data_IF_280646845734
#
_entry.id   IF_280646845734
#
_cell.length_a   1.000
_cell.length_b   1.000
_cell.length_c   1.000
_cell.angle_alpha   90.00
_cell.angle_beta   90.00
_cell.angle_gamma   90.00
#
_symmetry.space_group_name_H-M   'P 1'
#
loop_
_entity.id
_entity.type
_entity.pdbx_description
1 polymer ?
#
# COMPACT_ATOMS: atom_id res chain seq x y z
N UNK A 1 -19.57 18.43 24.53
CA UNK A 1 -19.58 17.18 23.94
C UNK A 1 -18.75 15.89 24.71
N UNK A 2 -19.54 14.84 25.43
CA UNK A 2 -19.41 13.60 26.56
C UNK A 2 -18.09 12.95 25.63
N UNK A 3 -16.92 13.34 26.57
CA UNK A 3 -16.27 12.06 25.90
C UNK A 3 -16.37 10.93 26.69
N UNK A 4 -16.63 9.73 25.81
CA UNK A 4 -17.32 8.38 26.16
C UNK A 4 -15.97 8.00 26.65
N UNK A 5 -16.45 7.39 27.42
CA UNK A 5 -15.36 6.60 28.95
C UNK A 5 -14.97 5.31 28.72
N UNK A 6 -13.73 4.72 28.26
CA UNK A 6 -13.46 3.17 28.64
C UNK A 6 -13.04 2.30 29.77
N UNK A 7 -13.51 1.51 29.91
CA UNK A 7 -13.11 0.80 31.08
C UNK A 7 -11.48 0.09 30.85
N UNK A 8 -10.22 0.17 31.43
CA UNK A 8 -9.20 -0.05 30.88
C UNK A 8 -8.89 -1.22 30.85
N UNK A 9 -9.36 -2.51 31.82
CA UNK A 9 -9.38 -3.79 31.66
C UNK A 9 -10.38 -4.59 30.81
N UNK A 10 -11.64 -4.09 30.85
CA UNK A 10 -12.24 -4.98 29.69
C UNK A 10 -12.37 -4.24 28.43
N UNK A 11 -11.93 -3.30 28.21
CA UNK A 11 -11.99 -2.16 27.18
C UNK A 11 -13.52 -1.79 26.65
N UNK A 12 -14.47 -2.42 27.61
CA UNK A 12 -16.00 -1.91 27.23
C UNK A 12 -16.52 -0.30 27.63
N UNK A 13 -16.72 0.35 26.77
CA UNK A 13 -17.67 1.24 27.18
C UNK A 13 -18.34 2.10 28.73
N UNK A 14 -18.17 3.06 29.20
CA UNK A 14 -18.75 3.14 30.20
C UNK A 14 -19.75 3.93 30.15
N UNK A 15 -21.51 3.50 30.10
CA UNK A 15 -22.42 4.14 29.65
C UNK A 15 -22.85 4.61 30.85
N UNK A 16 -23.00 3.79 31.88
CA UNK A 16 -24.26 4.17 33.22
C UNK A 16 -22.70 4.80 34.14
N UNK A 17 -23.11 5.89 34.85
CA UNK A 17 -22.26 6.80 35.65
C UNK A 17 -22.58 5.74 37.29
N UNK A 18 -23.08 5.06 37.61
CA UNK A 18 -23.01 4.65 38.83
C UNK A 18 -21.97 3.75 39.57
N UNK A 19 -21.47 3.10 38.12
CA UNK A 19 -21.10 2.03 38.27
C UNK A 19 -19.01 2.16 37.64
N UNK A 20 -19.35 3.85 37.67
CA UNK A 20 -17.60 3.76 37.28
C UNK A 20 -16.70 4.55 38.34
N UNK A 21 -15.56 3.69 38.51
CA UNK A 21 -14.59 3.90 39.88
C UNK A 21 -13.26 4.55 38.74
N UNK A 22 -12.88 5.51 39.12
CA UNK A 22 -11.74 6.34 38.70
C UNK A 22 -10.45 5.96 39.59
N UNK A 23 -9.72 5.53 39.06
CA UNK A 23 -8.66 5.23 39.63
C UNK A 23 -7.07 5.48 39.46
N UNK A 24 -5.82 5.91 39.05
CA UNK A 24 -4.65 5.79 39.02
C UNK A 24 -3.47 5.26 38.99
N UNK A 25 -3.44 4.69 37.78
CA UNK A 25 -2.61 3.72 37.33
C UNK A 25 -0.78 3.94 36.73
N UNK A 26 -0.29 3.02 37.77
CA UNK A 26 1.01 3.67 36.79
C UNK A 26 1.69 2.71 35.72
N UNK A 27 2.05 4.05 34.93
CA UNK A 27 2.51 3.42 33.79
C UNK A 27 3.70 3.71 33.60
N UNK A 28 4.67 2.55 32.99
CA UNK A 28 5.78 2.63 32.33
C UNK A 28 6.05 3.11 31.22
N UNK A 29 6.48 3.98 30.95
CA UNK A 29 7.02 4.37 29.46
C UNK A 29 8.08 3.53 28.95
N UNK A 30 7.84 2.74 27.37
CA UNK A 30 8.23 1.94 27.06
C UNK A 30 9.71 2.58 26.57
N UNK A 31 9.59 3.93 26.03
CA UNK A 31 10.61 4.41 25.46
C UNK A 31 11.17 5.04 26.36
N UNK A 32 11.16 5.97 27.61
CA UNK A 32 11.85 6.60 28.61
C UNK A 32 11.54 6.17 29.81
N UNK A 33 11.62 4.87 30.00
CA UNK A 33 11.58 4.13 31.48
C UNK A 33 10.53 4.70 32.44
N UNK A 34 10.02 6.27 32.17
CA UNK A 34 9.47 6.62 33.45
C UNK A 34 8.15 6.27 33.96
N UNK A 35 8.05 6.39 35.35
CA UNK A 35 6.73 5.84 35.86
C UNK A 35 5.75 6.94 36.25
N UNK A 36 4.90 7.19 35.37
CA UNK A 36 3.99 8.21 35.53
C UNK A 36 2.16 7.66 35.89
N UNK A 37 1.67 8.14 36.84
CA UNK A 37 0.53 7.65 37.45
C UNK A 37 -1.02 8.71 36.32
N UNK A 38 -1.32 7.77 35.62
CA UNK A 38 -2.09 8.21 34.69
C UNK A 38 -3.87 7.66 35.36
N UNK A 39 -4.47 8.96 35.30
CA UNK A 39 -6.26 8.14 35.48
C UNK A 39 -6.55 7.43 34.50
N UNK A 40 -7.36 6.61 35.28
CA UNK A 40 -7.93 5.48 34.26
C UNK A 40 -9.47 4.94 35.15
N UNK A 41 -10.07 4.88 33.94
CA UNK A 41 -11.59 4.78 34.30
C UNK A 41 -11.64 2.77 34.36
N UNK A 42 -12.84 2.23 35.10
CA UNK A 42 -13.07 1.06 35.16
C UNK A 42 -14.54 1.00 35.77
N UNK A 43 -15.04 -0.58 35.65
CA UNK A 43 -16.16 -0.45 36.25
C UNK A 43 -15.86 -1.07 37.50
N UNK A 44 -16.41 -0.94 38.57
CA UNK A 44 -16.09 -1.37 39.86
C UNK A 44 -15.69 -2.43 40.41
N UNK A 45 -16.39 -3.64 39.86
CA UNK A 45 -15.29 -4.89 39.55
C UNK A 45 -14.27 -5.05 39.23
N UNK A 46 -14.55 -4.44 37.94
CA UNK A 46 -13.08 -5.00 37.09
C UNK A 46 -12.05 -4.08 37.89
N UNK A 47 -12.07 -3.28 38.61
CA UNK A 47 -11.22 -2.21 38.85
C UNK A 47 -10.25 -3.39 40.10
N UNK A 48 -10.88 -3.65 40.99
CA UNK A 48 -10.53 -4.54 42.33
C UNK A 48 -9.70 -5.68 41.67
N UNK A 49 -10.09 -6.65 40.48
CA UNK A 49 -9.13 -7.49 39.71
C UNK A 49 -8.02 -6.79 39.24
N UNK A 50 -8.39 -5.90 38.49
CA UNK A 50 -7.08 -5.64 37.63
C UNK A 50 -5.89 -5.00 38.77
N UNK A 51 -6.01 -4.23 39.77
CA UNK A 51 -5.61 -4.10 40.71
C UNK A 51 -4.58 -5.18 41.36
N UNK A 52 -5.43 -5.84 41.74
CA UNK A 52 -4.78 -7.55 42.08
C UNK A 52 -4.02 -7.78 41.45
N UNK A 53 -4.54 -8.19 39.98
CA UNK A 53 -3.06 -8.53 38.68
C UNK A 53 -2.04 -7.46 38.99
N UNK A 54 -2.19 -6.44 39.10
CA UNK A 54 -0.92 -5.93 39.11
C UNK A 54 -0.47 -5.69 39.91
N UNK A 55 -0.63 -6.04 40.70
CA UNK A 55 0.24 -5.87 42.37
C UNK A 55 1.35 -7.36 42.43
N UNK A 56 0.44 -8.29 41.80
CA UNK A 56 1.13 -9.43 41.50
C UNK A 56 2.01 -9.38 40.37
N UNK A 57 2.07 -8.12 39.24
CA UNK A 57 2.60 -8.29 38.36
C UNK A 57 3.69 -7.08 38.53
N UNK A 58 3.97 -6.86 39.84
CA UNK A 58 4.81 -5.86 40.13
C UNK A 58 4.37 -4.27 40.26
N UNK A 59 3.34 -3.94 40.16
CA UNK A 59 3.02 -2.87 41.07
C UNK A 59 3.10 -2.17 39.71
N UNK A 60 3.32 -2.63 38.42
CA UNK A 60 3.46 -1.37 37.18
C UNK A 60 3.17 -1.73 36.37
N UNK A 61 2.04 -0.86 35.06
CA UNK A 61 1.08 -1.60 34.00
C UNK A 61 2.44 -1.36 33.05
N UNK A 62 2.40 -1.88 32.44
CA UNK A 62 3.31 -2.50 30.74
C UNK A 62 2.03 -2.62 29.59
N UNK A 63 1.91 -1.63 29.00
CA UNK A 63 0.86 -1.76 27.82
C UNK A 63 1.80 -2.47 26.87
N UNK A 64 1.86 -3.86 26.85
CA UNK A 64 2.22 -4.98 25.46
C UNK A 64 0.98 -4.39 24.55
N UNK A 65 0.38 -4.31 24.70
CA UNK A 65 -1.09 -3.98 24.00
C UNK A 65 -1.29 -2.45 23.82
N UNK A 66 -0.55 -1.54 22.88
CA UNK A 66 -1.32 -0.69 21.95
C UNK A 66 -2.66 -0.44 22.21
N UNK A 67 -3.28 0.24 23.28
CA UNK A 67 -4.51 0.25 22.92
C UNK A 67 -5.25 0.35 21.62
N UNK A 68 -5.50 -0.20 20.77
CA UNK A 68 -5.63 0.35 19.30
C UNK A 68 -7.30 1.10 20.08
N UNK A 69 -6.73 2.20 19.52
CA UNK A 69 -8.60 3.15 19.46
C UNK A 69 -8.79 2.46 18.51
N UNK A 70 -9.95 1.89 19.07
CA UNK A 70 -11.06 1.34 18.52
C UNK A 70 -12.16 2.64 18.17
N UNK A 71 -11.49 3.66 17.93
CA UNK A 71 -12.34 4.40 16.95
C UNK A 71 -13.41 3.54 16.44
N UNK A 72 -14.43 3.06 17.16
CA UNK A 72 -15.82 2.42 16.69
C UNK A 72 -16.11 3.67 16.29
N UNK A 73 -15.94 4.01 14.65
CA UNK A 73 -16.87 4.91 14.30
C UNK A 73 -18.29 4.48 14.06
N UNK A 74 -18.50 6.03 14.93
CA UNK A 74 -19.99 4.95 15.25
C UNK A 74 -21.09 5.34 13.54
N UNK A 75 -20.40 5.58 12.72
CA UNK A 75 -21.37 5.81 11.21
C UNK A 75 -20.00 5.67 10.26
N UNK A 76 -21.13 5.39 8.90
CA UNK A 76 -19.70 4.99 7.52
C UNK A 76 -19.81 6.78 6.85
N UNK A 77 -18.35 7.13 6.70
CA UNK A 77 -18.05 8.41 5.86
C UNK A 77 -18.66 8.70 4.92
N UNK A 78 -18.80 8.08 4.06
CA UNK A 78 -20.05 8.04 2.75
C UNK A 78 -21.25 8.29 2.72
N UNK A 79 -21.77 7.47 3.68
CA UNK A 79 -23.42 6.85 3.58
C UNK A 79 -23.87 7.43 4.98
N UNK A 80 -22.98 7.57 5.85
CA UNK A 80 -23.61 8.45 7.26
C UNK A 80 -24.45 7.35 7.28
N UNK A 81 -24.46 5.76 7.55
CA UNK A 81 -25.34 4.92 8.19
C UNK A 81 -24.13 4.64 9.29
N UNK A 82 -25.02 3.82 10.07
CA UNK A 82 -24.20 3.28 11.41
C UNK A 82 -23.87 2.04 11.16
N UNK A 83 -22.54 1.95 11.82
CA UNK A 83 -21.94 0.06 11.45
C UNK A 83 -22.94 -0.74 11.86
N UNK A 84 -23.40 -1.73 11.95
CA UNK A 84 -23.99 -2.66 12.64
C UNK A 84 -22.30 -3.73 13.31
N UNK A 85 -23.08 -4.48 14.68
CA UNK A 85 -22.28 -4.75 15.76
C UNK A 85 -20.68 -5.71 15.01
N UNK A 86 -21.77 -6.60 13.79
CA UNK A 86 -20.72 -7.29 12.96
C UNK A 86 -20.74 -7.11 11.66
N UNK A 87 -20.69 -6.03 11.52
CA UNK A 87 -20.20 -5.45 9.98
C UNK A 87 -18.64 -5.11 9.60
N UNK A 88 -18.57 -5.36 8.68
CA UNK A 88 -17.00 -5.25 8.45
C UNK A 88 -16.70 -3.91 7.88
N UNK A 89 -15.64 -3.53 8.79
CA UNK A 89 -15.74 -1.83 8.84
C UNK A 89 -14.02 -1.81 8.09
N UNK A 90 -14.08 -0.98 6.72
CA UNK A 90 -13.03 -0.63 6.29
C UNK A 90 -12.66 0.94 6.46
N UNK A 91 -11.08 0.86 6.85
CA UNK A 91 -10.06 2.22 7.44
C UNK A 91 -9.72 2.39 5.96
N UNK A 92 -10.07 3.75 5.38
CA UNK A 92 -9.08 4.26 4.52
C UNK A 92 -8.23 5.57 4.76
N UNK A 93 -7.27 5.82 4.38
CA UNK A 93 -7.17 7.50 4.47
C UNK A 93 -7.72 8.54 3.65
N UNK A 94 -8.14 9.49 4.08
CA UNK A 94 -8.80 10.90 3.06
C UNK A 94 -8.29 11.69 3.67
N UNK A 95 -8.16 12.34 2.21
CA UNK A 95 -7.35 14.10 2.44
C UNK A 95 -8.72 14.69 2.77
N UNK A 96 -8.39 15.24 3.96
CA UNK A 96 -9.59 16.50 4.35
C UNK A 96 -8.84 18.14 4.37
N UNK A 97 -8.78 18.75 3.21
CA UNK A 97 -7.77 19.91 3.32
C UNK A 97 -6.70 19.76 2.66
N UNK A 98 -5.87 19.69 3.75
CA UNK A 98 -4.88 19.77 4.17
C UNK A 98 -3.74 18.30 4.30
N UNK A 99 -4.98 18.08 4.96
CA UNK A 99 -4.27 16.93 6.10
C UNK A 99 -4.91 15.38 5.75
N UNK A 100 -3.97 14.41 5.75
CA UNK A 100 -4.68 13.06 5.84
C UNK A 100 -5.57 12.36 6.90
N UNK A 101 -6.29 11.91 6.83
CA UNK A 101 -7.29 11.20 8.05
C UNK A 101 -7.50 10.02 7.76
N UNK A 102 -7.66 9.04 8.53
CA UNK A 102 -8.14 7.74 8.50
C UNK A 102 -9.97 7.91 8.79
N UNK A 103 -10.82 7.44 7.92
CA UNK A 103 -11.74 7.27 7.91
C UNK A 103 -12.39 5.71 7.67
N UNK A 104 -13.79 5.74 8.65
CA UNK A 104 -14.16 4.35 7.94
C UNK A 104 -15.41 3.99 7.22
N UNK A 105 -15.28 3.03 6.51
CA UNK A 105 -16.67 3.41 5.51
C UNK A 105 -17.28 1.72 5.46
N UNK A 106 -18.19 1.43 5.04
CA UNK A 106 -18.78 0.10 4.61
C UNK A 106 -18.01 -1.00 3.50
N UNK A 107 -17.89 -1.72 3.60
CA UNK A 107 -17.67 -2.91 2.23
C UNK A 107 -18.05 -2.19 0.94
N UNK A 108 -17.00 -1.37 -0.25
CA UNK A 108 -18.19 -1.07 -1.43
C UNK A 108 -18.39 0.52 -1.00
N UNK A 109 -18.30 0.88 0.01
CA UNK A 109 -18.96 2.94 0.17
C UNK A 109 -17.84 3.52 -0.13
N UNK A 110 -16.70 2.91 0.19
CA UNK A 110 -14.95 3.73 -0.11
C UNK A 110 -14.87 3.87 -1.51
N UNK A 111 -15.32 2.55 -2.23
CA UNK A 111 -15.33 2.42 -3.86
C UNK A 111 -16.08 4.14 -4.24
N UNK A 112 -17.30 3.82 -3.61
CA UNK A 112 -18.27 4.94 -4.14
C UNK A 112 -17.86 6.38 -4.03
N UNK A 113 -17.19 6.39 -2.55
CA UNK A 113 -16.47 7.58 -2.31
C UNK A 113 -15.43 8.28 -3.16
N UNK A 114 -14.64 7.79 -3.61
CA UNK A 114 -13.05 7.91 -4.44
C UNK A 114 -13.82 7.91 -5.48
N UNK A 115 -15.12 7.41 -6.56
CA UNK A 115 -15.68 7.36 -7.85
C UNK A 115 -16.03 8.51 -8.28
N UNK A 116 -17.32 9.35 -6.73
CA UNK A 116 -17.93 10.45 -7.14
C UNK A 116 -16.51 11.68 -6.80
N UNK A 117 -15.43 11.32 -6.48
CA UNK A 117 -14.30 12.64 -6.56
C UNK A 117 -13.25 12.48 -7.85
N UNK A 118 -13.76 11.15 -9.21
CA UNK A 118 -12.73 10.91 -9.94
C UNK A 118 -11.53 10.28 -9.38
N UNK A 119 -11.30 10.22 -8.00
CA UNK A 119 -10.32 9.42 -7.74
C UNK A 119 -10.21 8.21 -7.74
N UNK A 120 -11.45 7.04 -7.76
CA UNK A 120 -11.66 5.84 -8.49
C UNK A 120 -10.59 5.37 -9.44
N UNK A 121 -10.10 5.95 -9.91
CA UNK A 121 -9.05 5.80 -11.65
C UNK A 121 -7.53 5.22 -10.61
N UNK A 122 -7.07 6.04 -9.54
CA UNK A 122 -6.05 6.07 -8.69
C UNK A 122 -5.59 5.08 -7.35
N UNK A 123 -6.95 4.92 -7.44
CA UNK A 123 -6.60 3.85 -5.99
C UNK A 123 -6.83 2.28 -6.61
N UNK A 124 -7.90 2.15 -7.82
CA UNK A 124 -7.96 1.02 -8.40
C UNK A 124 -7.04 0.47 -9.54
N UNK A 125 -6.49 1.18 -10.03
CA UNK A 125 -5.11 0.90 -10.76
C UNK A 125 -3.62 0.77 -9.72
N UNK A 126 -3.65 1.55 -8.91
CA UNK A 126 -2.83 1.56 -7.97
C UNK A 126 -2.87 0.00 -7.14
N UNK A 127 -4.02 -0.40 -7.09
CA UNK A 127 -3.96 -1.48 -6.35
C UNK A 127 -3.89 -3.19 -7.17
N UNK A 128 -4.36 -2.61 -8.67
CA UNK A 128 -4.21 -3.69 -9.40
C UNK A 128 -2.54 -4.02 -9.68
N UNK A 129 -1.65 -2.65 -9.83
CA UNK A 129 -0.93 -2.75 -10.26
C UNK A 129 0.26 -3.03 -8.88
N UNK A 130 -0.44 -2.82 -8.23
CA UNK A 130 0.60 -3.64 -6.83
C UNK A 130 -0.06 -5.21 -6.44
N UNK A 131 -0.86 -5.65 -7.06
CA UNK A 131 -1.25 -7.21 -7.23
C UNK A 131 -0.41 -7.62 -8.14
N UNK A 132 -0.18 -6.91 -9.15
CA UNK A 132 0.81 -7.44 -10.45
C UNK A 132 2.06 -7.89 -9.70
N UNK A 133 2.72 -6.47 -9.05
CA UNK A 133 4.18 -6.86 -8.62
C UNK A 133 4.07 -7.89 -7.62
N UNK A 134 2.73 -7.66 -6.46
CA UNK A 134 3.48 -8.90 -5.23
C UNK A 134 3.11 -10.21 -6.27
N UNK A 135 2.14 -10.73 -7.30
CA UNK A 135 2.08 -11.66 -7.99
C UNK A 135 3.08 -12.06 -8.71
N UNK A 136 3.88 -11.55 -9.58
CA UNK A 136 5.33 -11.34 -10.05
C UNK A 136 6.42 -12.10 -9.34
N UNK A 137 6.78 -10.87 -8.03
CA UNK A 137 7.66 -11.12 -7.14
C UNK A 137 7.42 -12.55 -6.49
N UNK A 138 5.97 -12.90 -5.93
CA UNK A 138 6.08 -14.61 -5.65
C UNK A 138 5.77 -15.55 -6.51
N UNK A 139 5.47 -15.59 -7.91
CA UNK A 139 5.58 -16.48 -8.88
C UNK A 139 6.97 -16.81 -9.83
N UNK A 140 7.23 -15.64 -9.86
CA UNK A 140 8.20 -15.59 -11.24
C UNK A 140 9.60 -15.35 -10.06
N UNK A 141 9.41 -14.91 -8.83
CA UNK A 141 11.46 -14.66 -8.27
C UNK A 141 11.36 -15.59 -7.49
N UNK A 142 10.05 -15.78 -6.51
CA UNK A 142 10.56 -16.71 -5.41
C UNK A 142 10.06 -18.16 -5.42
N UNK A 143 9.33 -17.93 -6.94
CA UNK A 143 9.01 -19.53 -7.41
C UNK A 143 7.73 -20.14 -6.33
N UNK A 144 7.42 -19.47 -5.52
CA UNK A 144 6.15 -20.04 -4.53
C UNK A 144 5.05 -20.53 -5.20
N UNK A 145 4.12 -21.02 -4.76
CA UNK A 145 2.95 -21.37 -5.85
C UNK A 145 1.79 -20.59 -4.95
N UNK A 146 0.72 -20.59 -5.88
CA UNK A 146 0.13 -19.57 -6.07
C UNK A 146 -1.17 -19.87 -5.19
N UNK A 147 -1.34 -20.73 -4.13
CA UNK A 147 -2.52 -20.74 -3.62
C UNK A 147 -1.99 -20.29 -1.95
N UNK A 148 -0.27 -19.70 -1.68
CA UNK A 148 -0.13 -19.58 -0.77
C UNK A 148 0.01 -17.87 -0.47
N UNK A 149 -0.08 -17.38 0.25
CA UNK A 149 0.51 -15.78 0.63
C UNK A 149 1.87 -15.28 0.44
N UNK A 150 2.41 -14.73 0.48
CA UNK A 150 3.88 -13.93 0.58
C UNK A 150 3.87 -13.65 1.91
N UNK A 151 4.82 -14.10 2.62
CA UNK A 151 5.09 -13.34 4.17
C UNK A 151 5.44 -12.39 4.23
N UNK A 152 4.60 -11.89 5.09
CA UNK A 152 4.57 -10.47 6.07
C UNK A 152 5.80 -9.92 5.48
N UNK A 153 7.20 -10.54 5.53
CA UNK A 153 8.46 -10.11 5.60
C UNK A 153 8.65 -9.72 3.84
N UNK A 154 8.83 -10.69 2.92
CA UNK A 154 8.32 -10.51 1.55
C UNK A 154 7.42 -9.04 0.98
N UNK A 155 6.55 -9.07 1.56
CA UNK A 155 5.66 -8.24 0.97
C UNK A 155 6.18 -6.86 1.43
N UNK A 156 6.32 -6.69 3.08
CA UNK A 156 7.09 -5.28 3.36
C UNK A 156 8.21 -5.20 2.78
N UNK A 157 9.46 -5.76 2.61
CA UNK A 157 10.62 -5.44 1.48
C UNK A 157 10.16 -4.86 -0.10
N UNK A 158 9.10 -5.42 -0.53
CA UNK A 158 8.57 -5.29 -1.75
C UNK A 158 7.90 -3.88 -1.83
N UNK A 159 7.08 -3.04 -0.22
CA UNK A 159 6.87 -2.27 -0.22
C UNK A 159 7.78 -1.24 0.35
N UNK A 160 9.12 -1.61 0.67
CA UNK A 160 10.41 -0.80 1.11
C UNK A 160 11.14 -0.34 -0.19
N UNK A 161 11.17 -1.18 -1.24
CA UNK A 161 11.23 -0.81 -2.87
C UNK A 161 10.96 0.32 -3.53
N UNK A 162 8.99 0.50 -2.70
CA UNK A 162 8.48 1.33 -3.62
C UNK A 162 8.66 3.07 -2.65
N UNK A 163 8.98 2.91 -1.13
CA UNK A 163 9.25 3.91 -0.82
C UNK A 163 10.79 4.62 -0.58
N UNK A 164 11.70 3.77 -1.10
CA UNK A 164 12.90 3.63 -1.05
C UNK A 164 13.56 2.97 0.38
N UNK A 165 12.67 2.61 1.40
CA UNK A 165 13.29 2.44 2.40
C UNK A 165 13.80 0.59 2.54
N UNK A 166 14.76 0.66 4.35
CA UNK A 166 14.84 -1.01 3.93
C UNK A 166 13.10 -1.60 4.28
N UNK A 167 12.53 -1.17 5.02
CA UNK A 167 11.21 -1.28 5.81
C UNK A 167 9.87 -0.82 5.93
N UNK A 168 9.19 -0.20 5.01
CA UNK A 168 7.90 1.13 5.53
C UNK A 168 7.51 0.40 6.95
N UNK A 169 7.62 1.25 8.17
CA UNK A 169 7.10 1.32 9.17
C UNK A 169 5.55 1.41 9.05
N UNK A 170 4.39 1.80 8.03
CA UNK A 170 3.23 1.90 7.71
C UNK A 170 2.69 0.96 6.29
N UNK A 171 2.06 0.59 6.48
CA UNK A 171 1.36 -0.20 5.47
C UNK A 171 0.88 0.94 4.16
N UNK A 172 -0.09 1.62 4.61
CA UNK A 172 -0.15 2.88 3.63
C UNK A 172 1.25 4.02 3.39
N UNK A 173 1.89 3.26 2.09
CA UNK A 173 2.80 3.82 1.33
C UNK A 173 2.31 4.77 0.55
N UNK A 174 0.97 4.86 0.07
CA UNK A 174 0.55 5.51 -1.03
C UNK A 174 0.62 7.04 -0.74
N UNK A 175 0.81 8.21 -2.13
CA UNK A 175 1.65 9.11 -1.77
C UNK A 175 2.96 9.37 -1.58
N UNK A 176 3.51 8.46 -1.01
CA UNK A 176 5.17 8.68 -0.73
C UNK A 176 5.90 7.71 -1.38
N UNK A 177 5.37 7.25 -2.22
CA UNK A 177 6.19 6.47 -3.50
C UNK A 177 7.18 7.01 -4.37
N UNK A 178 8.37 6.93 -3.95
CA UNK A 178 9.75 7.55 -4.32
C UNK A 178 9.88 6.26 -5.86
N UNK A 179 9.17 5.41 -6.00
CA UNK A 179 8.80 4.15 -7.36
C UNK A 179 7.51 3.56 -7.88
N UNK A 180 7.35 4.21 -8.73
CA UNK A 180 5.76 3.34 -9.34
C UNK A 180 6.19 2.07 -9.52
N UNK A 181 4.58 1.23 -9.12
CA UNK A 181 4.69 0.13 -9.15
C UNK A 181 4.72 -0.58 -10.57
N UNK A 182 4.40 0.12 -11.52
CA UNK A 182 5.41 -0.08 -12.88
C UNK A 182 6.59 -0.46 -12.72
N UNK A 183 7.52 0.80 -12.74
CA UNK A 183 9.03 0.59 -12.21
C UNK A 183 9.57 -0.30 -12.17
N UNK A 184 9.25 -0.67 -10.39
CA UNK A 184 9.39 -1.71 -9.66
C UNK A 184 8.93 -3.10 -10.46
N UNK A 185 7.91 -3.19 -11.27
CA UNK A 185 7.32 -4.43 -12.43
C UNK A 185 8.39 -4.73 -13.03
N UNK A 186 8.97 -4.13 -13.91
CA UNK A 186 9.64 -3.78 -14.71
C UNK A 186 11.25 -4.33 -14.64
N UNK A 187 11.94 -3.82 -13.31
CA UNK A 187 12.95 -4.02 -12.16
C UNK A 187 12.52 -5.28 -12.36
N UNK A 188 12.02 -5.98 -11.62
CA UNK A 188 11.46 -7.27 -11.08
C UNK A 188 11.82 -8.35 -12.12
N UNK A 189 11.13 -7.93 -13.70
CA UNK A 189 11.03 -8.89 -14.97
C UNK A 189 12.88 -8.78 -15.30
N UNK A 190 13.64 -7.24 -15.52
CA UNK A 190 14.30 -7.38 -16.05
C UNK A 190 15.92 -7.92 -15.35
N UNK A 191 15.32 -7.92 -13.69
CA UNK A 191 16.67 -8.81 -12.60
C UNK A 191 16.02 -10.00 -12.39
N UNK A 192 14.77 -10.89 -12.87
CA UNK A 192 14.29 -12.17 -12.78
C UNK A 192 15.65 -13.04 -13.83
N UNK A 193 16.00 -13.35 -14.51
CA UNK A 193 17.37 -14.10 -14.62
C UNK A 193 18.17 -14.68 -13.89
N UNK A 194 19.22 -13.13 -13.55
CA UNK A 194 20.05 -13.20 -12.45
C UNK A 194 19.80 -13.59 -11.26
N UNK A 195 18.63 -13.27 -10.85
CA UNK A 195 18.08 -13.66 -9.06
C UNK A 195 17.89 -15.05 -9.41
N UNK A 196 17.20 -15.76 -10.76
CA UNK A 196 17.14 -17.35 -10.71
C UNK A 196 18.59 -17.62 -10.71
N UNK A 197 19.60 -17.26 -11.33
CA UNK A 197 20.86 -17.92 -11.33
C UNK A 197 21.77 -17.65 -10.00
N UNK A 198 21.50 -16.94 -9.40
CA UNK A 198 21.82 -16.56 -7.91
C UNK A 198 21.46 -17.29 -7.03
N UNK A 199 19.74 -17.57 -7.00
CA UNK A 199 19.64 -18.86 -6.44
C UNK A 199 20.13 -20.05 -6.40
N UNK A 200 20.37 -20.59 -7.62
CA UNK A 200 21.20 -22.01 -8.13
C UNK A 200 22.23 -21.84 -7.47
N UNK A 201 22.84 -20.87 -7.71
CA UNK A 201 24.50 -20.59 -7.37
C UNK A 201 25.04 -20.60 -5.99
N UNK A 202 23.87 -19.93 -4.81
CA UNK A 202 23.96 -19.76 -3.41
C UNK A 202 23.63 -20.27 -2.66
N UNK A 203 23.98 -20.97 -1.16
CA UNK A 203 23.43 -21.15 0.23
C UNK A 203 22.59 -20.75 0.68
N UNK A 204 21.45 -20.23 0.95
CA UNK A 204 20.90 -19.41 1.75
C UNK A 204 20.86 -19.78 3.22
N UNK A 205 20.82 -19.59 4.33
CA UNK A 205 20.74 -19.76 5.16
C UNK A 205 19.00 -19.67 5.93
N UNK A 206 18.06 -19.05 5.44
CA UNK A 206 16.52 -18.81 5.65
C UNK A 206 15.83 -18.44 4.10
N UNK A 207 15.05 -18.35 4.34
CA UNK A 207 13.67 -17.29 3.07
C UNK A 207 14.48 -15.95 3.56
N UNK A 208 14.29 -15.42 4.70
CA UNK A 208 14.75 -14.00 5.10
C UNK A 208 16.22 -13.25 3.81
N UNK A 209 16.66 -14.56 4.31
CA UNK A 209 18.62 -14.31 3.41
C UNK A 209 17.98 -13.93 2.36
N UNK A 210 17.17 -15.24 1.40
CA UNK A 210 17.06 -15.49 -0.08
C UNK A 210 16.56 -14.34 -0.37
N UNK A 211 15.46 -13.56 0.26
CA UNK A 211 14.16 -12.10 -0.34
C UNK A 211 15.50 -11.42 -0.21
N UNK A 212 16.45 -10.94 0.90
CA UNK A 212 17.11 -9.60 0.80
C UNK A 212 18.28 -9.93 0.10
N UNK A 213 18.62 -10.91 -0.58
CA UNK A 213 19.47 -11.21 -1.74
C UNK A 213 19.19 -10.65 -3.03
N UNK A 214 17.91 -11.09 -3.52
CA UNK A 214 17.01 -10.62 -4.31
C UNK A 214 16.60 -9.61 -4.46
N UNK A 215 16.17 -8.27 -3.33
CA UNK A 215 16.02 -7.22 -2.96
C UNK A 215 17.14 -6.47 -3.17
N UNK A 216 18.69 -6.50 -2.72
CA UNK A 216 19.68 -6.55 -2.99
C UNK A 216 19.89 -6.48 -4.47
N UNK A 217 20.02 -7.30 -5.46
CA UNK A 217 19.91 -7.06 -6.66
C UNK A 217 18.85 -5.98 -7.54
N UNK A 218 17.64 -6.00 -7.02
CA UNK A 218 16.55 -5.13 -7.53
C UNK A 218 17.19 -3.61 -7.15
N UNK A 219 17.28 -3.57 -6.16
CA UNK A 219 17.76 -2.21 -5.89
C UNK A 219 18.93 -1.53 -6.08
N UNK A 220 19.92 -2.38 -6.86
CA UNK A 220 20.65 -1.78 -7.75
C UNK A 220 20.13 -1.50 -9.41
N UNK A 221 19.13 -1.56 -9.62
CA UNK A 221 19.07 -1.64 -11.28
C UNK A 221 17.34 -0.27 -10.74
N UNK A 222 16.98 -0.54 -9.77
CA UNK A 222 15.64 0.55 -10.18
C UNK A 222 15.49 1.93 -10.52
N UNK A 223 16.69 2.41 -9.85
CA UNK A 223 17.33 3.94 -10.54
C UNK A 223 17.39 4.02 -12.06
N UNK A 224 18.12 3.34 -12.62
CA UNK A 224 18.02 2.66 -13.39
C UNK A 224 16.72 2.78 -14.40
N UNK A 225 16.12 1.68 -13.95
CA UNK A 225 15.00 1.54 -14.39
C UNK A 225 13.61 2.63 -14.35
N UNK A 226 13.67 3.31 -13.20
CA UNK A 226 13.23 4.40 -13.42
C UNK A 226 13.65 5.77 -14.46
N UNK A 227 14.63 5.99 -14.37
CA UNK A 227 15.45 6.63 -15.93
C UNK A 227 14.92 6.40 -17.25
N UNK A 228 15.03 5.27 -17.26
CA UNK A 228 14.54 4.13 -18.65
C UNK A 228 12.90 5.07 -18.67
N UNK A 229 12.25 4.07 -18.07
CA UNK A 229 10.71 4.62 -17.99
C UNK A 229 10.57 5.77 -18.30
N UNK A 230 11.12 6.98 -17.38
CA UNK A 230 10.51 8.07 -17.69
C UNK A 230 11.15 9.26 -19.05
N UNK A 231 12.35 7.98 -19.45
CA UNK A 231 12.85 8.12 -20.99
C UNK A 231 11.66 8.15 -21.83
N UNK A 232 11.41 6.69 -21.73
CA UNK A 232 10.10 6.00 -22.53
C UNK A 232 9.14 6.94 -22.82
N UNK A 233 8.38 7.22 -21.72
CA UNK A 233 7.42 8.19 -21.63
C UNK A 233 7.58 9.46 -22.29
N UNK A 234 8.53 10.14 -22.32
CA UNK A 234 8.87 11.19 -23.09
C UNK A 234 9.11 10.87 -24.58
N UNK A 235 9.31 10.02 -24.69
CA UNK A 235 9.17 10.05 -26.51
C UNK A 235 8.35 9.38 -26.63
N UNK A 236 7.22 8.21 -26.08
CA UNK A 236 5.88 8.24 -26.15
C UNK A 236 4.78 9.69 -26.47
N UNK A 237 5.46 10.97 -25.70
CA UNK A 237 4.45 12.25 -25.50
C UNK A 237 4.98 12.87 -26.66
N UNK A 238 6.46 12.94 -27.30
CA UNK A 238 6.82 13.43 -28.34
C UNK A 238 6.33 12.57 -29.77
N UNK A 239 6.12 11.16 -29.53
CA UNK A 239 5.39 10.79 -31.15
C UNK A 239 4.03 10.93 -31.29
N UNK A 240 3.65 10.93 -29.61
CA UNK A 240 1.64 11.40 -29.96
C UNK A 240 1.67 12.83 -30.31
N UNK A 241 2.52 13.85 -29.97
CA UNK A 241 2.69 14.95 -30.15
C UNK A 241 2.75 15.04 -31.89
N UNK A 242 3.55 14.65 -32.61
CA UNK A 242 4.03 14.37 -34.43
C UNK A 242 3.21 13.81 -34.96
N UNK A 243 2.69 12.49 -34.33
CA UNK A 243 1.23 11.69 -34.98
C UNK A 243 0.27 13.06 -34.97
N UNK A 244 -0.44 13.59 -33.86
CA UNK A 244 -1.14 14.86 -33.95
C UNK A 244 -1.23 15.61 -35.00
N UNK A 245 -0.02 15.93 -35.01
CA UNK A 245 0.17 17.78 -35.80
C UNK A 245 0.45 16.94 -37.88
N UNK A 246 0.50 15.56 -37.66
CA UNK A 246 0.59 14.71 -39.27
C UNK A 246 -0.81 14.33 -39.25
N UNK A 247 -2.04 13.80 -37.83
CA UNK A 247 -3.04 13.57 -38.88
C UNK A 247 -4.05 15.31 -38.76
N UNK A 248 -3.48 15.92 -37.89
CA UNK A 248 -3.97 17.53 -38.02
C UNK A 248 -3.29 18.48 -39.59
N UNK A 249 -2.29 17.77 -40.15
CA UNK A 249 -1.92 18.60 -41.69
C UNK A 249 -2.62 17.69 -42.77
N UNK A 250 -2.73 16.16 -42.23
CA UNK A 250 -3.54 15.01 -42.84
C UNK A 250 -5.11 15.58 -43.42
N UNK A 251 -5.66 16.35 -42.03
CA UNK A 251 -6.92 16.68 -42.09
C UNK A 251 -7.29 17.96 -42.93
N UNK A 252 -6.34 18.64 -42.67
CA UNK A 252 -5.99 19.67 -43.71
C UNK A 252 -5.98 19.87 -45.29
N UNK A 253 -5.24 19.02 -45.70
CA UNK A 253 -4.94 17.90 -46.78
C UNK A 253 -6.26 17.70 -47.64
N UNK A 254 -7.05 16.74 -46.80
CA UNK A 254 -8.18 16.09 -46.65
C UNK A 254 -9.39 17.07 -46.96
N UNK A 255 -9.78 17.81 -46.44
CA UNK A 255 -10.56 19.37 -46.38
C UNK A 255 -10.22 20.01 -48.06
N UNK A 256 -9.42 19.86 -48.28
CA UNK A 256 -9.26 20.87 -49.55
C UNK A 256 -9.51 19.59 -50.50
N UNK A 257 -9.40 18.42 -50.38
CA UNK A 257 -9.56 17.32 -51.55
C UNK A 257 -11.06 16.81 -51.28
N UNK A 258 -11.46 16.76 -53.04
CA UNK A 258 -13.34 16.68 -53.01
C UNK A 258 -13.23 14.81 -53.08
N UNK A 259 -13.54 14.10 -52.39
CA UNK A 259 -13.53 12.56 -52.45
C UNK A 259 -14.37 12.77 -53.46
N UNK A 260 -14.42 11.38 -54.16
CA UNK A 260 -15.66 10.51 -55.17
C UNK A 260 -14.75 8.88 -54.71
N UNK A 261 -16.15 8.53 -54.11
CA UNK A 261 -16.00 6.89 -53.79
C UNK A 261 -15.56 6.07 -52.56
N UNK A 262 -16.17 5.16 -52.16
CA UNK A 262 -16.28 4.49 -50.64
C UNK A 262 -14.96 4.10 -50.70
N UNK A 263 -14.73 3.85 -49.53
CA UNK A 263 -14.26 2.52 -48.41
C UNK A 263 -13.97 2.95 -46.81
N UNK A 264 -14.74 2.34 -46.16
CA UNK A 264 -14.74 2.29 -44.57
C UNK A 264 -13.59 1.10 -44.19
N UNK A 265 -12.21 1.75 -43.76
CA UNK A 265 -11.24 0.71 -43.02
C UNK A 265 -11.54 1.19 -41.65
N UNK A 266 -11.62 0.05 -40.95
CA UNK A 266 -11.41 0.10 -39.73
C UNK A 266 -9.98 0.12 -38.98
N UNK A 267 -9.95 1.20 -37.81
CA UNK A 267 -9.14 1.35 -37.14
C UNK A 267 -8.73 0.54 -36.22
N UNK A 268 -8.28 -0.27 -36.33
CA UNK A 268 -7.46 -1.56 -35.42
C UNK A 268 -5.73 -1.22 -35.18
N UNK A 269 -5.43 -0.88 -34.05
CA UNK A 269 -3.82 -0.81 -33.88
C UNK A 269 -3.32 0.54 -33.43
N UNK A 270 -4.06 0.76 -32.21
CA UNK A 270 -2.68 1.65 -30.76
C UNK A 270 -1.74 0.84 -30.84
N UNK A 271 -0.38 1.12 -31.07
CA UNK A 271 0.76 0.11 -30.53
C UNK A 271 0.92 0.61 -29.49
N UNK A 272 1.07 -0.78 -28.15
CA UNK A 272 1.62 -0.68 -26.83
C UNK A 272 3.06 -0.52 -27.33
N UNK A 273 3.77 0.53 -27.63
CA UNK A 273 5.36 0.67 -26.92
C UNK A 273 5.91 0.38 -25.85
N UNK A 274 5.32 -0.67 -24.92
CA UNK A 274 6.22 -1.33 -24.44
C UNK A 274 7.66 -1.18 -24.56
N UNK A 275 8.46 -1.19 -23.17
CA UNK A 275 9.54 -1.23 -23.23
C UNK A 275 10.60 -2.10 -23.24
N UNK A 276 11.11 -2.34 -24.34
CA UNK A 276 12.08 -3.48 -24.71
C UNK A 276 12.80 -4.20 -23.59
N UNK A 277 12.47 -5.24 -23.01
CA UNK A 277 12.90 -5.31 -22.19
C UNK A 277 14.01 -6.31 -21.79
N UNK A 278 14.26 -7.00 -23.19
CA UNK A 278 15.03 -7.57 -23.89
C UNK A 278 16.42 -7.16 -23.98
N UNK A 279 15.88 -5.88 -25.27
CA UNK A 279 17.53 -5.16 -25.54
C UNK A 279 17.73 -4.12 -24.62
N UNK A 280 17.16 -3.86 -23.49
CA UNK A 280 17.57 -3.74 -22.14
C UNK A 280 18.82 -4.67 -21.36
N UNK A 281 18.02 -5.96 -21.14
CA UNK A 281 19.02 -6.46 -20.56
C UNK A 281 20.13 -7.07 -21.38
N UNK A 282 20.55 -6.95 -22.35
CA UNK A 282 21.16 -7.03 -23.58
C UNK A 282 22.31 -5.70 -22.72
N UNK A 283 22.24 -4.74 -22.97
CA UNK A 283 22.48 -3.25 -22.54
C UNK A 283 23.20 -3.24 -21.22
N UNK A 284 22.61 -3.94 -20.19
CA UNK A 284 22.51 -4.34 -18.87
C UNK A 284 23.53 -5.03 -18.37
N UNK A 285 23.63 -6.18 -18.50
CA UNK A 285 24.06 -7.86 -18.43
C UNK A 285 24.99 -8.07 -19.50
N UNK A 286 24.83 -7.87 -20.74
CA UNK A 286 25.97 -8.31 -21.72
C UNK A 286 25.68 -9.69 -21.79
N UNK A 287 24.68 -10.31 -21.30
CA UNK A 287 24.21 -11.88 -21.68
C UNK A 287 23.46 -11.99 -23.14
N UNK A 288 24.69 -12.28 -23.80
CA UNK A 288 24.60 -13.00 -25.49
C UNK A 288 23.89 -14.57 -24.89
N UNK A 289 22.64 -15.19 -25.21
CA UNK A 289 21.87 -16.90 -25.00
C UNK A 289 23.09 -17.17 -25.94
#
# INVERSE_FOLDING_TARGET
>A
MATTQYCLRCGIELRDTDDIVVKRVPYKSAETGIIRRLKRYFHADCANEFFRELENNGGVYQSNNPVKKHRIASQCYRCHKPFEDDETVKTVEVVVGNKAVLKDFHPGCDLEFFAARGEERTYHFEQKDWDKVYNYFKTEILLQDIDGDLSQYAAKRLLGLATGDYMPSNANIYGRQTYSFEVILNTLKLCKPIILQAFKGNKFKDDKHMINYAMKIIQGKIDWMKTKTEQAEKRKEVAQKVAVVDTAAEDKRAKEYKPQGTGQKKYEDIVDFDIDLDALADEVFGIKE
#
